data_IF_823799468353
#
_entry.id   IF_823799468353
#
_cell.length_a   1.000
_cell.length_b   1.000
_cell.length_c   1.000
_cell.angle_alpha   90.00
_cell.angle_beta   90.00
_cell.angle_gamma   90.00
#
_symmetry.space_group_name_H-M   'P 1'
#
loop_
_entity.id
_entity.type
_entity.pdbx_description
1 polymer ?
#
# COMPACT_ATOMS: atom_id res chain seq x y z
N UNK A 1 31.36 38.16 24.68
CA UNK A 1 32.15 37.19 23.44
C UNK A 1 30.84 36.27 23.76
N UNK A 2 29.45 35.72 23.51
CA UNK A 2 28.63 34.95 23.94
C UNK A 2 27.06 35.41 23.15
N UNK A 3 27.05 36.01 22.35
CA UNK A 3 25.94 36.77 21.68
C UNK A 3 25.93 35.95 20.18
N UNK A 4 27.41 35.48 19.33
CA UNK A 4 27.24 35.27 18.25
C UNK A 4 27.49 33.31 18.38
N UNK A 5 27.60 32.69 19.02
CA UNK A 5 27.57 31.58 19.67
C UNK A 5 26.28 31.16 19.92
N UNK A 6 25.38 31.63 20.18
CA UNK A 6 24.25 31.64 20.96
C UNK A 6 22.94 31.23 19.28
N UNK A 7 23.37 32.08 18.19
CA UNK A 7 22.71 32.29 17.46
C UNK A 7 23.48 31.42 16.13
N UNK A 8 24.73 30.93 16.00
CA UNK A 8 25.18 29.95 15.57
C UNK A 8 24.64 28.77 15.78
N UNK A 9 24.30 28.40 16.87
CA UNK A 9 23.54 27.13 17.56
C UNK A 9 21.94 27.08 16.94
N UNK A 10 21.04 28.17 17.10
CA UNK A 10 19.83 28.55 16.39
C UNK A 10 20.04 28.26 15.03
N UNK A 11 20.81 28.65 14.23
CA UNK A 11 20.76 28.45 12.59
C UNK A 11 20.66 26.82 12.39
N UNK A 12 21.89 26.31 13.32
CA UNK A 12 22.18 25.34 13.11
C UNK A 12 20.93 24.03 13.23
N UNK A 13 19.87 24.21 14.66
CA UNK A 13 18.87 23.52 14.79
C UNK A 13 17.86 23.63 14.15
N UNK A 14 17.98 24.95 13.42
CA UNK A 14 16.62 25.31 12.10
C UNK A 14 16.90 24.35 10.83
N UNK A 15 18.50 24.41 10.74
CA UNK A 15 18.56 23.51 9.72
C UNK A 15 18.61 21.71 10.08
N UNK A 16 18.85 21.59 11.35
CA UNK A 16 18.80 20.10 11.55
C UNK A 16 17.60 19.63 11.42
N UNK A 17 16.11 20.36 11.98
CA UNK A 17 14.91 20.11 12.29
C UNK A 17 14.35 20.10 10.53
N UNK A 18 14.54 20.73 9.78
CA UNK A 18 14.34 20.61 8.27
C UNK A 18 14.83 19.44 7.63
N UNK A 19 16.25 19.46 7.71
CA UNK A 19 16.39 17.56 7.35
C UNK A 19 16.02 16.68 7.86
N UNK A 20 15.25 16.54 9.27
CA UNK A 20 14.46 15.91 10.17
C UNK A 20 13.24 15.55 9.33
N UNK A 21 12.74 16.51 9.16
CA UNK A 21 11.13 17.48 8.60
C UNK A 21 11.13 15.92 7.48
N UNK A 22 12.01 16.56 6.40
CA UNK A 22 11.96 15.90 5.05
C UNK A 22 12.73 14.18 4.85
N UNK A 23 13.08 13.92 6.25
CA UNK A 23 13.52 12.80 6.32
C UNK A 23 12.20 11.64 6.50
N UNK A 24 11.78 12.17 7.41
CA UNK A 24 10.54 12.03 7.95
C UNK A 24 9.14 11.73 6.84
N UNK A 25 9.32 12.99 6.44
CA UNK A 25 8.01 12.78 5.51
C UNK A 25 8.23 11.91 3.93
N UNK A 26 9.47 11.65 3.86
CA UNK A 26 10.11 10.49 3.03
C UNK A 26 10.22 9.51 3.14
N UNK A 27 10.17 8.92 4.36
CA UNK A 27 10.13 7.78 5.10
C UNK A 27 8.35 7.06 5.04
N UNK A 28 7.48 8.08 5.37
CA UNK A 28 6.10 8.07 5.72
C UNK A 28 5.73 7.60 4.35
N UNK A 29 5.86 8.75 3.24
CA UNK A 29 5.37 8.35 2.27
C UNK A 29 5.94 7.04 1.17
N UNK A 30 7.01 6.71 1.68
CA UNK A 30 7.20 5.54 1.21
C UNK A 30 6.81 4.28 2.05
N UNK A 31 6.86 4.34 3.16
CA UNK A 31 6.22 3.20 3.79
C UNK A 31 4.41 2.87 3.19
N UNK A 32 3.75 4.19 3.08
CA UNK A 32 2.26 4.46 2.98
C UNK A 32 2.08 3.90 1.39
N UNK A 33 2.96 4.06 0.43
CA UNK A 33 2.78 3.48 -0.56
C UNK A 33 3.26 2.35 -0.74
N UNK A 34 4.24 1.69 -0.59
CA UNK A 34 4.56 0.38 -0.12
C UNK A 34 3.55 -0.62 0.12
N UNK A 35 2.57 -0.17 1.14
CA UNK A 35 1.85 -1.04 1.85
C UNK A 35 0.55 -0.58 0.96
N UNK A 36 -0.30 0.23 0.49
CA UNK A 36 -0.78 0.66 -0.27
C UNK A 36 -0.76 -0.28 -1.38
N UNK A 37 0.73 -0.05 -2.51
CA UNK A 37 0.58 -0.74 -3.60
C UNK A 37 0.61 -2.32 -3.14
N UNK A 38 0.94 -2.94 -1.91
CA UNK A 38 1.21 -4.07 -1.54
C UNK A 38 -0.25 -4.89 -1.39
N UNK A 39 -1.08 -4.47 -0.63
CA UNK A 39 -2.20 -4.52 -0.41
C UNK A 39 -3.02 -4.58 -1.82
N UNK A 40 -3.15 -3.25 -2.71
CA UNK A 40 -3.68 -3.52 -4.26
C UNK A 40 -3.14 -4.47 -4.86
N UNK A 41 -1.75 -4.61 -5.01
CA UNK A 41 -1.34 -6.06 -6.00
C UNK A 41 -1.45 -7.22 -5.62
N UNK A 42 -1.92 -7.69 -4.47
CA UNK A 42 -2.12 -8.55 -3.81
C UNK A 42 -3.72 -8.90 -4.19
N UNK A 43 -4.72 -7.96 -4.07
CA UNK A 43 -5.88 -7.84 -4.60
C UNK A 43 -6.44 -8.11 -6.08
N UNK A 44 -5.78 -7.08 -6.69
CA UNK A 44 -5.75 -7.71 -8.06
C UNK A 44 -5.26 -9.04 -8.78
N UNK A 45 -3.90 -9.61 -8.19
CA UNK A 45 -3.70 -10.63 -8.30
C UNK A 45 -4.88 -11.62 -8.34
N UNK A 46 -5.24 -11.79 -6.55
CA UNK A 46 -6.16 -12.65 -6.20
C UNK A 46 -7.35 -12.99 -7.43
N UNK A 47 -7.65 -11.52 -7.69
CA UNK A 47 -8.76 -11.30 -8.69
C UNK A 47 -9.03 -12.24 -10.20
N UNK A 48 -7.34 -11.56 -10.92
CA UNK A 48 -7.10 -12.13 -11.99
C UNK A 48 -6.98 -13.66 -12.02
N UNK A 49 -6.46 -14.35 -11.36
CA UNK A 49 -6.83 -15.63 -10.78
C UNK A 49 -7.82 -16.25 -10.68
N UNK A 50 -8.96 -15.55 -9.85
CA UNK A 50 -10.42 -16.21 -9.60
C UNK A 50 -10.70 -15.67 -10.96
N UNK A 51 -10.79 -14.88 -11.93
CA UNK A 51 -11.54 -14.70 -13.38
C UNK A 51 -10.73 -16.06 -14.14
N UNK A 52 -9.40 -16.06 -13.88
CA UNK A 52 -9.01 -17.04 -14.64
C UNK A 52 -9.45 -18.47 -14.51
N UNK A 53 -9.84 -18.95 -13.49
CA UNK A 53 -10.34 -20.28 -12.69
C UNK A 53 -11.88 -19.83 -13.18
N UNK A 54 -12.71 -19.27 -12.98
CA UNK A 54 -14.21 -18.71 -13.48
C UNK A 54 -14.12 -19.13 -15.07
N UNK A 55 -13.36 -18.29 -16.03
CA UNK A 55 -13.34 -18.97 -17.37
C UNK A 55 -13.02 -19.65 -18.02
N UNK A 56 -12.27 -20.56 -17.07
CA UNK A 56 -11.90 -22.31 -17.61
C UNK A 56 -12.90 -23.25 -16.89
N UNK A 57 -14.05 -22.73 -16.66
CA UNK A 57 -15.58 -23.31 -16.04
C UNK A 57 -15.33 -23.58 -14.74
N UNK A 58 -14.81 -23.35 -13.84
CA UNK A 58 -14.73 -23.72 -12.29
C UNK A 58 -15.71 -23.32 -11.86
N UNK A 59 -16.51 -23.55 -10.57
CA UNK A 59 -18.03 -23.07 -9.81
C UNK A 59 -16.96 -22.23 -8.86
N UNK A 60 -18.04 -21.07 -8.27
CA UNK A 60 -18.35 -20.17 -7.72
C UNK A 60 -17.52 -20.82 -6.55
N UNK A 61 -17.74 -21.73 -6.05
CA UNK A 61 -17.26 -22.65 -4.86
C UNK A 61 -15.86 -23.37 -4.47
N UNK A 62 -15.63 -23.84 -5.76
CA UNK A 62 -13.99 -24.33 -6.26
C UNK A 62 -12.90 -22.91 -6.35
N UNK A 63 -13.46 -21.86 -7.34
CA UNK A 63 -12.73 -20.40 -7.11
C UNK A 63 -12.27 -19.83 -5.42
N UNK A 64 -13.62 -19.77 -5.02
CA UNK A 64 -13.42 -19.21 -3.57
C UNK A 64 -12.40 -20.39 -2.71
N UNK A 65 -12.05 -22.11 -2.63
CA UNK A 65 -11.54 -22.57 -1.99
C UNK A 65 -9.90 -22.64 -2.83
N UNK A 66 -9.85 -22.39 -4.05
CA UNK A 66 -8.32 -22.32 -4.83
C UNK A 66 -7.84 -20.90 -4.82
N UNK A 67 -8.40 -19.75 -4.24
CA UNK A 67 -8.12 -18.42 -4.11
C UNK A 67 -7.94 -18.31 -2.55
N UNK A 68 -9.22 -18.84 -1.91
CA UNK A 68 -8.80 -18.57 0.11
C UNK A 68 -9.41 -17.40 -0.65
N UNK A 69 -10.33 -17.30 -0.92
CA UNK A 69 -11.27 -15.57 -1.00
C UNK A 69 -12.58 -16.25 -0.88
N UNK A 70 -13.63 -15.44 0.13
CA UNK A 70 -14.91 -15.74 0.42
C UNK A 70 -15.99 -15.45 -1.02
N UNK A 71 -16.88 -16.39 -1.01
CA UNK A 71 -17.38 -16.81 -2.18
C UNK A 71 -18.23 -16.02 -2.50
N UNK A 72 -19.02 -15.12 -1.89
CA UNK A 72 -19.60 -13.80 -2.22
C UNK A 72 -18.93 -13.12 -2.62
N UNK A 73 -17.72 -12.85 -2.35
CA UNK A 73 -16.58 -11.65 -2.65
C UNK A 73 -16.87 -12.27 -4.32
N UNK A 74 -16.01 -13.53 -4.57
CA UNK A 74 -15.86 -14.27 -5.62
C UNK A 74 -17.28 -14.62 -6.53
N UNK A 75 -18.67 -14.09 -6.60
CA UNK A 75 -19.55 -13.91 -7.25
C UNK A 75 -19.95 -12.88 -7.78
N UNK A 76 -19.73 -11.87 -6.57
CA UNK A 76 -19.07 -10.19 -6.89
C UNK A 76 -18.58 -10.09 -8.61
N UNK A 77 -17.66 -10.99 -7.78
CA UNK A 77 -16.43 -10.62 -9.00
C UNK A 77 -16.88 -11.35 -10.97
N UNK A 78 -17.48 -12.10 -10.32
CA UNK A 78 -18.62 -12.71 -11.62
C UNK A 78 -19.60 -12.02 -12.18
N UNK A 79 -20.18 -11.63 -11.24
CA UNK A 79 -21.30 -10.07 -11.32
C UNK A 79 -20.97 -9.15 -12.35
N UNK A 80 -20.10 -8.89 -11.41
CA UNK A 80 -19.35 -7.74 -11.83
C UNK A 80 -19.18 -7.31 -13.55
N UNK A 81 -19.04 -8.27 -14.56
CA UNK A 81 -19.28 -8.97 -15.76
C UNK A 81 -20.18 -8.81 -16.24
N UNK A 82 -21.14 -8.22 -15.91
CA UNK A 82 -22.58 -7.78 -16.99
C UNK A 82 -22.94 -6.55 -17.67
#
# INVERSE_FOLDING_TARGET
>A
MGVYEQMFDEEENLRMNCVAYERKGRLEGLAEGREIGLAEGRRLQSEEVARRLASMGMSVEDVSKATVMDPDLVRCLMESKM
#
